data_IF_325692960664
#
_entry.id   IF_325692960664
#
_cell.length_a   1.000
_cell.length_b   1.000
_cell.length_c   1.000
_cell.angle_alpha   90.00
_cell.angle_beta   90.00
_cell.angle_gamma   90.00
#
_symmetry.space_group_name_H-M   'P 1'
#
loop_
_entity.id
_entity.type
_entity.pdbx_description
1 polymer ?
#
# COMPACT_ATOMS: atom_id res chain seq x y z
N UNK A 1 12.68 -14.88 -10.45
CA UNK A 1 11.38 -14.65 -10.86
C UNK A 1 10.87 -13.39 -10.07
N UNK A 2 10.27 -12.88 -10.54
CA UNK A 2 9.33 -11.63 -10.04
C UNK A 2 8.33 -12.35 -9.15
N UNK A 3 7.80 -11.46 -8.14
CA UNK A 3 6.78 -12.02 -7.55
C UNK A 3 5.05 -10.89 -7.66
N UNK A 4 4.45 -11.47 -8.15
CA UNK A 4 2.86 -10.99 -8.83
C UNK A 4 1.74 -10.54 -7.47
N UNK A 5 1.60 -9.30 -6.89
CA UNK A 5 0.16 -9.34 -5.77
C UNK A 5 -0.39 -8.71 -6.03
N UNK A 6 -1.97 -8.96 -6.12
CA UNK A 6 -3.04 -8.03 -6.31
C UNK A 6 -3.02 -8.03 -5.11
N UNK A 7 -3.33 -6.58 -4.89
CA UNK A 7 -3.36 -5.82 -3.72
C UNK A 7 -4.64 -5.08 -3.18
N UNK A 8 -5.64 -6.10 -2.53
CA UNK A 8 -6.82 -5.38 -1.65
C UNK A 8 -6.72 -4.62 -0.24
N UNK A 9 -7.11 -3.98 0.14
CA UNK A 9 -7.43 -3.57 1.55
C UNK A 9 -7.94 -1.71 1.98
N UNK A 10 -7.77 -1.51 3.29
CA UNK A 10 -7.63 0.02 3.45
C UNK A 10 -7.20 0.64 4.00
N UNK A 11 -6.89 2.17 4.66
CA UNK A 11 -6.26 2.76 5.10
C UNK A 11 -7.28 3.64 5.55
N UNK A 12 -6.76 4.52 6.90
CA UNK A 12 -7.90 5.25 7.91
C UNK A 12 -6.90 6.13 8.08
N UNK A 13 -7.32 7.14 8.23
CA UNK A 13 -6.55 8.60 8.48
C UNK A 13 -6.61 8.60 10.47
N UNK A 14 -5.40 9.18 10.69
CA UNK A 14 -5.29 9.60 12.56
C UNK A 14 -6.44 10.34 12.80
N UNK A 15 -6.70 10.18 14.05
CA UNK A 15 -7.68 11.35 14.48
C UNK A 15 -7.54 12.53 14.34
N UNK A 16 -8.74 12.63 13.92
CA UNK A 16 -8.94 14.15 13.26
C UNK A 16 -8.91 14.83 11.93
N UNK A 17 -8.09 14.10 11.20
CA UNK A 17 -8.45 14.26 9.92
C UNK A 17 -9.25 13.77 9.26
N UNK A 18 -10.20 14.55 8.49
CA UNK A 18 -11.07 14.71 7.52
C UNK A 18 -11.07 14.47 6.57
N UNK A 19 -11.14 13.62 5.19
CA UNK A 19 -10.41 13.48 4.35
C UNK A 19 -11.75 14.85 3.56
N UNK A 20 -11.05 15.19 2.77
CA UNK A 20 -11.80 16.38 2.25
C UNK A 20 -12.93 16.08 0.88
N UNK A 21 -13.13 14.90 0.72
CA UNK A 21 -13.53 13.89 -0.66
C UNK A 21 -13.98 12.85 0.42
N UNK A 22 -15.57 12.05 -0.92
CA UNK A 22 -15.36 10.99 -0.61
C UNK A 22 -14.49 10.07 -0.68
N UNK A 23 -13.25 9.78 0.35
CA UNK A 23 -12.34 8.74 0.12
C UNK A 23 -13.38 7.44 1.29
N UNK A 24 -13.60 6.45 0.82
CA UNK A 24 -13.76 5.17 1.76
C UNK A 24 -13.06 4.62 2.26
N UNK A 25 -11.89 4.42 2.53
CA UNK A 25 -10.35 4.12 2.70
C UNK A 25 -9.97 2.75 2.24
N UNK A 26 -10.60 2.51 0.98
CA UNK A 26 -10.46 1.22 0.35
C UNK A 26 -9.71 1.63 -0.96
N UNK A 27 -8.60 0.58 -1.30
CA UNK A 27 -7.63 0.56 -2.44
C UNK A 27 -7.92 -0.72 -3.12
N UNK A 28 -7.36 -0.85 -4.34
CA UNK A 28 -6.81 -2.01 -4.76
C UNK A 28 -5.95 -1.67 -6.21
N UNK A 29 -5.17 -2.46 -5.75
CA UNK A 29 -3.83 -2.16 -7.09
C UNK A 29 -2.80 -3.75 -7.27
N UNK A 30 -2.34 -3.55 -8.55
CA UNK A 30 -1.44 -4.81 -8.87
C UNK A 30 0.17 -4.31 -8.50
N UNK A 31 0.96 -5.15 -7.98
CA UNK A 31 2.14 -4.86 -7.33
C UNK A 31 3.19 -5.96 -7.91
N UNK A 32 4.04 -5.74 -8.52
CA UNK A 32 5.41 -6.18 -8.92
C UNK A 32 6.65 -5.63 -8.31
N UNK A 33 7.19 -7.00 -7.53
CA UNK A 33 8.45 -7.34 -6.53
C UNK A 33 9.10 -8.20 -7.79
N UNK A 34 10.29 -7.43 -7.60
CA UNK A 34 11.60 -7.48 -8.79
C UNK A 34 12.40 -8.54 -7.66
N UNK A 35 13.35 -9.50 -8.08
CA UNK A 35 14.29 -10.27 -7.17
C UNK A 35 15.00 -9.66 -6.30
N UNK A 36 15.49 -8.27 -6.75
CA UNK A 36 16.29 -7.29 -5.94
C UNK A 36 15.58 -6.00 -4.85
N UNK A 37 14.00 -6.95 -4.84
CA UNK A 37 13.45 -6.57 -3.59
C UNK A 37 12.59 -4.50 -4.40
N UNK A 38 13.55 -4.33 -5.77
CA UNK A 38 12.23 -2.96 -6.01
C UNK A 38 10.73 -3.30 -6.26
N UNK A 39 9.71 -2.69 -6.36
CA UNK A 39 8.41 -2.70 -6.88
C UNK A 39 7.90 -1.74 -7.05
N UNK A 40 7.04 -2.40 -8.36
CA UNK A 40 6.29 -1.51 -8.81
C UNK A 40 4.72 -1.72 -9.51
N UNK A 41 4.00 -0.72 -9.54
CA UNK A 41 2.66 -1.20 -9.72
C UNK A 41 1.63 -0.18 -10.41
N UNK A 42 0.23 -0.37 -10.03
CA UNK A 42 -1.01 0.16 -10.50
C UNK A 42 -1.85 0.69 -9.86
N UNK A 43 -2.78 1.22 -9.66
CA UNK A 43 -4.50 0.66 -9.05
C UNK A 43 -5.22 1.72 -9.34
N UNK A 44 -6.37 1.71 -8.89
CA UNK A 44 -7.39 2.93 -8.42
C UNK A 44 -8.34 2.77 -7.35
N UNK A 45 -8.50 3.90 -7.04
CA UNK A 45 -9.48 4.25 -5.53
C UNK A 45 -10.01 5.04 -6.01
N UNK A 46 -11.29 5.83 -5.39
CA UNK A 46 -12.36 7.07 -5.51
C UNK A 46 -11.62 8.36 -5.43
N UNK A 47 -9.93 8.25 -5.14
CA UNK A 47 -9.54 9.63 -5.57
C UNK A 47 -9.09 9.35 -7.35
N UNK A 48 -8.94 8.29 -7.77
CA UNK A 48 -8.56 8.52 -9.09
C UNK A 48 -7.55 7.10 -9.35
N UNK A 49 -7.30 6.83 -10.89
CA UNK A 49 -5.94 6.48 -10.97
C UNK A 49 -4.53 6.58 -10.60
N UNK A 50 -3.71 5.92 -10.29
CA UNK A 50 -2.59 5.91 -9.62
C UNK A 50 -1.69 4.78 -10.03
N UNK A 51 -0.35 5.55 -9.60
CA UNK A 51 1.14 4.24 -9.78
C UNK A 51 1.82 3.94 -7.82
N UNK A 52 2.39 2.79 -7.98
CA UNK A 52 3.14 2.91 -7.13
C UNK A 52 4.68 2.26 -7.73
N UNK A 53 5.27 2.75 -6.50
CA UNK A 53 7.17 2.57 -7.08
C UNK A 53 7.47 2.71 -5.30
N UNK A 54 8.66 1.63 -5.47
CA UNK A 54 9.65 1.53 -4.11
C UNK A 54 10.51 0.40 -3.72
N UNK A 55 10.34 -0.28 -2.32
CA UNK A 55 10.56 -1.83 -2.23
C UNK A 55 9.94 -2.76 -1.13
N UNK A 56 10.18 -4.09 -1.41
CA UNK A 56 9.60 -5.04 -0.69
C UNK A 56 11.26 -5.86 -0.38
N UNK A 57 11.86 -5.54 1.28
CA UNK A 57 12.71 -5.90 1.06
C UNK A 57 13.21 -6.82 2.50
N UNK A 58 13.01 -8.13 2.73
CA UNK A 58 12.77 -9.25 3.60
C UNK A 58 11.03 -8.76 3.98
N UNK A 59 10.40 -8.23 5.03
CA UNK A 59 9.42 -8.37 5.54
C UNK A 59 8.71 -6.41 5.31
N UNK A 60 10.10 -5.27 5.25
CA UNK A 60 9.85 -4.25 4.95
C UNK A 60 8.78 -4.28 4.06
N UNK A 61 7.87 -3.26 3.82
CA UNK A 61 7.45 -2.79 2.43
C UNK A 61 7.08 -1.06 2.84
N UNK A 62 8.10 -0.41 1.85
CA UNK A 62 8.15 0.70 1.47
C UNK A 62 8.06 1.07 0.37
N UNK A 63 7.04 2.08 0.09
CA UNK A 63 6.43 2.41 -1.07
C UNK A 63 6.33 4.11 -0.95
N UNK A 64 6.00 4.42 -2.47
CA UNK A 64 5.29 5.91 -2.90
C UNK A 64 4.08 5.24 -4.02
N UNK A 65 2.67 6.34 -3.20
CA UNK A 65 1.92 5.86 -4.17
C UNK A 65 1.47 7.22 -4.77
N UNK A 66 1.32 7.63 -6.09
CA UNK A 66 1.17 9.02 -7.23
C UNK A 66 0.20 9.15 -8.23
N UNK A 67 -0.97 9.54 -7.92
CA UNK A 67 -1.91 9.83 -8.71
C UNK A 67 -1.85 10.23 -9.50
N UNK A 68 -2.26 9.96 -11.05
CA UNK A 68 -2.09 9.83 -12.01
C UNK A 68 -2.28 11.87 -12.87
N UNK A 69 -1.86 12.35 -13.08
CA UNK A 69 -2.71 13.67 -13.32
C UNK A 69 -2.71 14.66 -11.98
N UNK A 70 -2.29 14.35 -10.62
CA UNK A 70 -2.37 15.05 -9.77
C UNK A 70 -1.05 15.28 -9.21
N UNK A 71 -0.74 16.66 -8.10
CA UNK A 71 0.36 16.88 -7.50
C UNK A 71 -0.31 15.68 -6.45
N UNK A 72 -0.77 15.21 -6.15
CA UNK A 72 -1.10 14.12 -5.05
C UNK A 72 -0.21 13.18 -4.83
N UNK A 73 0.32 12.67 -4.00
CA UNK A 73 1.38 11.31 -3.49
C UNK A 73 1.79 11.32 -2.23
N UNK A 74 1.45 9.91 -2.05
CA UNK A 74 1.75 9.53 -0.54
C UNK A 74 2.28 8.31 -0.04
N UNK A 75 3.28 8.35 0.65
CA UNK A 75 4.26 7.59 1.15
C UNK A 75 3.33 6.31 2.56
N UNK A 76 3.95 4.70 2.03
CA UNK A 76 3.54 3.96 2.52
C UNK A 76 4.80 3.18 3.59
N UNK A 77 4.75 3.12 4.62
CA UNK A 77 6.00 2.71 5.51
C UNK A 77 5.14 1.58 6.22
N UNK A 78 5.88 0.36 5.86
CA UNK A 78 5.18 -0.97 6.95
C UNK A 78 6.03 -2.32 6.83
N UNK A 79 5.14 -3.15 7.41
CA UNK A 79 5.44 -4.22 7.35
C UNK A 79 4.69 -5.49 6.74
N UNK A 80 5.31 -6.66 6.40
CA UNK A 80 4.26 -8.05 6.23
C UNK A 80 4.40 -8.50 7.75
N UNK A 81 3.04 -8.43 7.97
CA UNK A 81 2.73 -9.65 9.08
C UNK A 81 2.82 -10.67 9.13
N UNK A 82 2.53 -12.13 9.68
CA UNK A 82 2.00 -13.25 9.45
C UNK A 82 0.86 -13.07 9.38
N UNK A 83 0.18 -13.87 8.55
CA UNK A 83 -1.28 -13.92 8.49
C UNK A 83 -1.53 -14.57 9.43
N UNK A 84 -2.94 -13.50 9.79
CA UNK A 84 -3.66 -14.05 10.99
C UNK A 84 -4.47 -15.32 10.91
N UNK A 85 -4.58 -16.22 9.56
CA UNK A 85 -5.03 -17.17 9.31
C UNK A 85 -4.15 -18.45 9.35
N UNK A 86 -4.90 -19.47 9.57
CA UNK A 86 -4.03 -21.05 9.95
C UNK A 86 -3.13 -21.52 8.73
N UNK A 87 -2.44 -22.66 8.74
CA UNK A 87 -1.82 -22.96 7.90
C UNK A 87 -1.92 -23.40 6.12
N UNK A 88 -3.32 -22.49 6.00
CA UNK A 88 -3.89 -22.69 4.35
C UNK A 88 -3.82 -21.12 3.95
N UNK A 89 -3.28 -20.56 4.94
CA UNK A 89 -3.02 -18.59 4.57
C UNK A 89 -2.33 -18.63 3.74
N UNK A 90 -2.79 -17.94 1.95
CA UNK A 90 -1.52 -18.04 1.35
C UNK A 90 -1.78 -16.59 0.98
N UNK A 91 -2.02 -15.76 1.88
CA UNK A 91 -2.69 -14.38 1.76
C UNK A 91 -1.62 -13.94 2.28
N UNK A 92 -0.64 -12.73 1.89
CA UNK A 92 0.38 -11.77 2.17
C UNK A 92 -0.61 -10.79 2.97
N UNK A 93 -0.14 -10.42 4.46
CA UNK A 93 -0.93 -9.21 5.21
C UNK A 93 0.05 -8.35 5.41
N UNK A 94 0.20 -7.11 5.38
CA UNK A 94 1.12 -5.96 5.46
C UNK A 94 0.13 -4.67 5.77
N UNK A 95 0.99 -4.54 7.18
CA UNK A 95 0.53 -3.17 8.10
C UNK A 95 1.40 -2.01 8.26
N UNK A 96 0.84 -1.06 8.31
CA UNK A 96 1.93 -0.05 8.55
C UNK A 96 1.20 1.27 8.35
N UNK A 97 2.27 2.28 8.16
CA UNK A 97 1.50 3.77 8.43
C UNK A 97 1.85 4.60 6.71
N UNK A 98 0.50 5.65 6.72
CA UNK A 98 0.84 6.12 5.21
C UNK A 98 1.33 7.86 5.79
N UNK A 99 1.91 9.30 5.40
CA UNK A 99 1.91 9.59 5.35
C UNK A 99 2.32 10.90 4.08
N UNK A 100 2.70 11.72 4.02
CA UNK A 100 3.06 13.04 3.26
C UNK A 100 4.53 12.12 2.70
N UNK A 101 5.28 12.06 1.81
CA UNK A 101 6.92 11.76 1.62
C UNK A 101 7.27 13.39 2.06
N UNK A 102 8.74 12.68 2.44
CA UNK A 102 9.60 13.56 3.56
C UNK A 102 9.16 14.25 4.53
N UNK A 103 7.87 13.97 5.40
CA UNK A 103 7.48 14.10 6.90
C UNK A 103 6.57 13.41 7.04
N UNK A 104 7.36 12.43 7.97
CA UNK A 104 7.00 11.41 8.28
C UNK A 104 6.27 11.57 9.94
N UNK A 105 6.03 12.89 10.17
CA UNK A 105 5.37 13.40 11.02
C UNK A 105 3.86 14.14 11.01
N UNK A 106 3.87 13.74 9.20
CA UNK A 106 2.88 14.65 8.80
C UNK A 106 1.32 14.19 9.28
N UNK A 107 0.10 14.95 9.25
CA UNK A 107 -1.23 14.20 9.27
C UNK A 107 -1.25 12.81 8.29
N UNK A 108 -1.42 11.74 8.49
CA UNK A 108 -1.39 10.40 7.60
C UNK A 108 -2.15 9.37 9.04
N UNK A 109 -1.93 8.41 8.43
CA UNK A 109 -2.88 7.21 9.00
C UNK A 109 -2.36 6.11 8.87
N UNK A 110 -2.81 4.79 9.42
CA UNK A 110 -2.21 3.40 9.68
C UNK A 110 -3.31 2.95 7.68
N UNK A 111 -2.49 1.38 7.59
CA UNK A 111 -3.12 0.87 6.53
C UNK A 111 -2.83 -0.70 6.84
N UNK A 112 -3.69 -1.55 6.08
CA UNK A 112 -3.76 -3.03 6.58
C UNK A 112 -3.98 -3.23 5.03
N UNK A 113 -3.50 -3.79 4.41
CA UNK A 113 -3.48 -4.69 3.32
C UNK A 113 -3.26 -6.07 3.15
N UNK A 114 -4.32 -6.74 2.23
CA UNK A 114 -4.13 -7.93 1.90
C UNK A 114 -3.95 -8.37 0.51
N UNK A 115 -2.92 -9.61 -0.08
CA UNK A 115 -2.06 -9.38 -0.69
C UNK A 115 -2.20 -10.99 -1.58
N UNK A 116 -2.63 -11.27 -2.74
CA UNK A 116 -2.77 -12.95 -3.18
C UNK A 116 -1.85 -12.66 -3.94
N UNK A 117 -0.97 -13.82 -3.85
CA UNK A 117 0.07 -14.05 -4.80
C UNK A 117 -0.65 -14.53 -5.92
N UNK A 118 -0.28 -14.23 -7.06
CA UNK A 118 0.10 -14.50 -8.71
C UNK A 118 0.49 -15.63 -9.17
N UNK A 119 -0.15 -16.17 -10.05
CA UNK A 119 1.25 -16.79 -11.09
C UNK A 119 0.96 -16.59 -12.30
#
# INVERSE_FOLDING_TARGET
MPLYLTVTGHYTYNAGHKPSKPDNGKTSFDMTVKQDGSLYGSGRDNIGQFTISGTLKGSKLDFRKDYSGKNLHWKYDGYQVQASGGPNDTQRHFHGKWHQPGCPNSPGGEFDFKADVTY
#
